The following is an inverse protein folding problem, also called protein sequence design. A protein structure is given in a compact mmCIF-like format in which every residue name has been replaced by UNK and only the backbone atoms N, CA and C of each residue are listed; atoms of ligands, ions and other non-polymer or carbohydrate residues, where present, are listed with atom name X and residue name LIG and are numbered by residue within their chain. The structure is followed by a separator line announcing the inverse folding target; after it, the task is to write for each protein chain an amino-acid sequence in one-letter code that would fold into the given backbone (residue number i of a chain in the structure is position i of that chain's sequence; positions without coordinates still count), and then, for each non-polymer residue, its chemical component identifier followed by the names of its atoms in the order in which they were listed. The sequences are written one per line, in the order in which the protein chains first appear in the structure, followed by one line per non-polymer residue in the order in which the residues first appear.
data_IF_006880114145
#
_entry.id   IF_006880114145
#
_cell.length_a   1.000
_cell.length_b   1.000
_cell.length_c   1.000
_cell.angle_alpha   90.00
_cell.angle_beta   90.00
_cell.angle_gamma   90.00
#
_symmetry.space_group_name_H-M   'P 1'
#
loop_
_entity.id
_entity.type
_entity.pdbx_description
1 polymer ?
#
# COMPACT_ATOMS: atom_id res chain seq x y z
N UNK A 1 -5.60 -27.04 -6.56
CA UNK A 1 -3.88 -26.46 -7.63
C UNK A 1 -3.85 -25.31 -7.91
N UNK A 2 -5.45 -24.26 -8.84
CA UNK A 2 -4.68 -22.85 -9.44
C UNK A 2 -4.65 -22.18 -8.43
N UNK A 3 -5.59 -22.42 -6.75
CA UNK A 3 -4.97 -20.92 -5.31
C UNK A 3 -3.84 -21.20 -4.90
N UNK A 4 -3.16 -22.72 -4.84
CA UNK A 4 -1.80 -22.76 -4.92
C UNK A 4 -0.58 -21.95 -5.48
N UNK A 5 -1.25 -22.25 -6.89
CA UNK A 5 -0.06 -21.86 -8.16
C UNK A 5 -0.37 -20.23 -7.52
N UNK A 6 -1.57 -19.45 -7.70
CA UNK A 6 -1.82 -18.14 -7.73
C UNK A 6 -0.70 -17.14 -6.28
N UNK A 7 -1.00 -18.39 -5.55
CA UNK A 7 -0.08 -17.93 -4.12
C UNK A 7 1.14 -17.82 -4.35
N UNK A 8 1.86 -18.96 -4.76
CA UNK A 8 3.04 -19.18 -5.03
C UNK A 8 3.69 -17.89 -6.11
N UNK A 9 2.90 -17.35 -6.85
CA UNK A 9 3.25 -16.71 -8.25
C UNK A 9 3.19 -15.38 -7.18
N UNK A 10 2.30 -15.25 -6.60
CA UNK A 10 2.11 -13.85 -5.65
C UNK A 10 3.80 -13.50 -5.03
N UNK A 11 3.84 -14.66 -4.04
CA UNK A 11 5.13 -14.92 -3.29
C UNK A 11 6.52 -14.36 -3.84
N UNK A 12 6.62 -15.29 -5.11
CA UNK A 12 7.68 -14.98 -6.24
C UNK A 12 7.77 -13.55 -6.32
N UNK A 13 6.71 -12.82 -6.76
CA UNK A 13 6.78 -11.26 -6.92
C UNK A 13 7.15 -10.54 -6.07
N UNK A 14 6.54 -11.03 -4.86
CA UNK A 14 7.02 -10.13 -3.19
C UNK A 14 8.42 -10.30 -3.19
N UNK A 15 8.70 -11.41 -3.14
CA UNK A 15 10.44 -11.50 -3.21
C UNK A 15 10.88 -10.98 -3.86
N UNK A 16 11.07 -10.66 -5.18
CA UNK A 16 11.66 -9.91 -6.39
C UNK A 16 11.39 -8.47 -5.84
N UNK A 17 10.33 -8.28 -6.09
CA UNK A 17 9.98 -6.78 -5.81
C UNK A 17 10.79 -6.17 -4.38
N UNK A 18 10.97 -7.04 -2.96
CA UNK A 18 11.44 -6.54 -2.14
C UNK A 18 12.97 -6.74 -1.93
N UNK A 19 13.72 -7.81 -2.76
CA UNK A 19 15.15 -7.96 -3.02
C UNK A 19 15.89 -7.20 -2.50
N UNK A 20 15.95 -5.62 -2.61
CA UNK A 20 16.94 -4.71 -2.11
C UNK A 20 16.40 -4.29 -0.99
N UNK A 21 15.39 -4.12 -0.38
CA UNK A 21 15.18 -3.76 0.95
C UNK A 21 15.61 -5.45 2.14
N UNK A 22 15.70 -6.62 1.51
CA UNK A 22 15.46 -7.40 2.08
C UNK A 22 17.60 -7.72 2.25
N UNK A 23 17.89 -7.53 1.23
CA UNK A 23 19.82 -7.99 1.07
C UNK A 23 20.19 -6.94 2.33
N UNK A 24 19.36 -5.40 2.39
CA UNK A 24 19.96 -4.77 3.31
C UNK A 24 19.75 -5.13 5.10
N UNK A 25 18.57 -5.54 5.10
CA UNK A 25 17.90 -6.38 6.30
C UNK A 25 18.38 -7.33 7.15
N UNK A 26 18.39 -8.34 6.41
CA UNK A 26 18.81 -10.15 6.46
C UNK A 26 20.58 -9.89 6.61
N UNK A 27 21.16 -9.16 5.81
CA UNK A 27 22.56 -9.18 5.96
C UNK A 27 23.25 -8.20 7.52
N UNK A 28 22.39 -7.77 7.81
CA UNK A 28 22.60 -7.23 8.73
C UNK A 28 22.35 -7.85 10.91
N UNK A 29 20.98 -8.33 10.38
CA UNK A 29 20.60 -9.21 11.14
C UNK A 29 21.29 -10.42 11.24
N UNK A 30 21.50 -11.10 10.08
CA UNK A 30 22.67 -12.28 9.88
C UNK A 30 23.98 -12.26 10.95
N UNK A 31 24.55 -10.79 10.52
CA UNK A 31 25.68 -10.34 11.28
C UNK A 31 25.31 -10.16 12.84
N UNK A 32 24.04 -9.74 13.58
CA UNK A 32 24.14 -9.81 14.47
C UNK A 32 23.74 -10.87 15.33
N UNK A 33 22.31 -11.87 14.94
CA UNK A 33 22.69 -13.13 15.52
C UNK A 33 23.57 -14.29 15.49
N UNK A 34 24.46 -14.35 14.77
CA UNK A 34 26.00 -14.83 14.72
C UNK A 34 27.04 -14.43 14.83
N UNK A 35 26.81 -12.85 15.09
CA UNK A 35 28.56 -12.38 16.08
C UNK A 35 28.08 -12.23 17.33
N UNK A 36 27.12 -12.04 18.12
CA UNK A 36 26.70 -12.09 19.57
C UNK A 36 26.62 -13.43 20.30
N UNK A 37 27.73 -13.11 21.52
CA UNK A 37 27.55 -14.82 21.97
C UNK A 37 26.71 -14.00 23.44
N UNK A 38 26.14 -13.35 23.71
CA UNK A 38 25.32 -12.51 24.54
C UNK A 38 23.85 -11.70 24.48
N UNK A 39 22.98 -12.00 25.15
CA UNK A 39 21.62 -10.83 24.48
C UNK A 39 22.12 -9.91 25.31
N UNK A 40 22.55 -8.67 25.41
CA UNK A 40 22.35 -7.58 26.32
C UNK A 40 22.37 -6.04 25.55
N UNK A 41 22.50 -5.49 26.09
CA UNK A 41 22.22 -3.57 25.74
C UNK A 41 22.76 -3.83 24.50
N UNK A 42 23.32 -3.76 23.80
CA UNK A 42 24.58 -3.47 23.09
C UNK A 42 23.61 -4.23 21.46
N UNK A 43 23.61 -5.61 21.94
CA UNK A 43 23.16 -6.25 20.99
C UNK A 43 21.56 -6.10 20.67
N UNK A 44 20.56 -5.31 21.13
CA UNK A 44 19.85 -4.41 20.99
C UNK A 44 19.72 -3.57 20.79
N UNK A 45 20.26 -2.67 20.63
CA UNK A 45 21.12 -0.93 20.04
C UNK A 45 21.51 -1.46 18.78
N UNK A 46 22.10 -2.48 18.54
CA UNK A 46 22.11 -2.95 17.14
C UNK A 46 21.10 -3.27 15.87
N UNK A 47 20.32 -4.20 16.52
CA UNK A 47 19.02 -4.44 16.39
C UNK A 47 18.23 -2.89 15.67
N UNK A 48 18.23 -2.54 16.62
CA UNK A 48 17.38 -0.85 16.36
C UNK A 48 17.55 -0.18 15.27
N UNK A 49 19.11 -0.36 15.65
CA UNK A 49 19.78 0.68 13.85
C UNK A 49 19.42 -0.05 12.55
N UNK A 50 19.35 -1.06 13.32
CA UNK A 50 19.17 -2.20 11.21
C UNK A 50 17.58 -1.43 11.07
N UNK A 51 17.12 -1.59 12.03
CA UNK A 51 15.26 -1.82 11.31
C UNK A 51 15.25 -0.17 11.33
N UNK A 52 15.78 0.96 11.81
CA UNK A 52 15.67 2.07 11.77
C UNK A 52 16.61 2.12 10.05
N UNK A 53 17.59 1.61 9.87
CA UNK A 53 18.08 2.00 8.74
C UNK A 53 16.82 0.99 7.74
N UNK A 54 16.73 0.38 7.51
CA UNK A 54 15.67 -0.28 6.64
C UNK A 54 14.25 0.76 6.85
N UNK A 55 14.26 1.49 7.36
CA UNK A 55 12.88 2.74 7.58
C UNK A 55 11.35 2.55 7.80
N UNK A 56 11.94 1.42 8.96
CA UNK A 56 10.63 0.61 9.79
C UNK A 56 9.84 2.03 11.03
N UNK A 57 10.96 2.83 11.43
CA UNK A 57 10.65 4.13 11.89
C UNK A 57 10.46 3.71 12.87
N UNK A 58 11.04 4.83 13.71
CA UNK A 58 11.60 4.90 15.43
C UNK A 58 10.26 4.18 16.23
N UNK A 59 9.31 4.38 16.31
CA UNK A 59 7.86 4.51 17.06
C UNK A 59 7.35 3.26 16.94
N UNK A 60 7.59 2.26 15.28
CA UNK A 60 7.52 0.60 15.55
C UNK A 60 8.45 0.28 15.80
N UNK A 61 9.92 0.47 15.80
CA UNK A 61 11.31 -0.01 15.90
C UNK A 61 11.35 -0.39 17.52
N UNK A 62 11.08 0.98 18.41
CA UNK A 62 10.93 0.78 20.08
C UNK A 62 10.04 0.10 20.34
N UNK A 63 8.61 -0.07 19.94
CA UNK A 63 7.91 -1.13 20.47
C UNK A 63 8.09 -2.74 19.97
N UNK A 64 8.75 -3.20 18.89
CA UNK A 64 9.47 -3.98 18.27
C UNK A 64 10.07 -4.37 19.63
N UNK A 65 11.15 -3.69 19.44
CA UNK A 65 12.39 -3.95 20.85
C UNK A 65 12.17 -4.13 21.97
N UNK A 66 10.78 -3.48 22.00
CA UNK A 66 10.57 -3.43 24.10
C UNK A 66 9.73 -5.19 24.02
N UNK A 67 9.05 -5.87 23.21
CA UNK A 67 8.25 -6.69 23.24
C UNK A 67 9.35 -7.96 22.73
N UNK A 68 10.36 -7.88 22.07
CA UNK A 68 11.68 -8.55 22.04
C UNK A 68 12.17 -8.79 23.52
N UNK A 69 12.38 -8.05 24.06
CA UNK A 69 12.70 -7.39 25.85
C UNK A 69 12.36 -8.54 26.38
N UNK A 70 11.23 -8.33 26.53
CA UNK A 70 9.92 -8.88 27.48
C UNK A 70 10.12 -10.56 26.81
N UNK A 71 9.55 -11.07 25.74
CA UNK A 71 9.60 -12.23 25.45
C UNK A 71 11.22 -12.84 25.72
N UNK A 72 12.15 -12.20 25.64
CA UNK A 72 13.54 -12.99 26.16
C UNK A 72 13.33 -12.87 27.39
N UNK A 73 13.06 -12.14 28.30
CA UNK A 73 12.81 -11.93 30.11
C UNK A 73 12.29 -13.07 30.27
N UNK A 74 10.74 -13.55 29.62
CA UNK A 74 9.52 -13.69 29.94
C UNK A 74 10.39 -15.99 29.44
N UNK A 75 10.70 -15.78 28.76
CA UNK A 75 10.85 -17.40 27.73
C UNK A 75 12.78 -17.81 28.41
N UNK A 76 13.31 -16.63 29.14
CA UNK A 76 14.77 -16.53 29.65
C UNK A 76 15.68 -17.49 28.63
N UNK A 77 15.22 -16.70 27.61
CA UNK A 77 16.14 -17.22 26.20
C UNK A 77 17.65 -16.28 26.55
N UNK A 78 18.81 -17.27 26.27
CA UNK A 78 20.05 -16.44 25.94
C UNK A 78 20.81 -16.81 25.15
N UNK A 79 20.26 -17.43 23.83
CA UNK A 79 20.81 -17.69 22.64
C UNK A 79 20.68 -16.42 21.73
N UNK A 80 21.52 -15.24 21.45
CA UNK A 80 21.02 -14.49 20.02
C UNK A 80 20.18 -14.90 19.10
N UNK A 81 20.86 -16.32 18.81
CA UNK A 81 19.60 -16.75 17.37
C UNK A 81 18.37 -17.22 17.72
N UNK A 82 17.70 -17.57 18.85
CA UNK A 82 16.54 -17.93 19.02
C UNK A 82 15.70 -16.33 18.97
N UNK A 83 16.29 -15.27 19.09
CA UNK A 83 15.51 -13.99 19.03
C UNK A 83 15.59 -13.32 17.51
N UNK A 84 15.56 -14.49 16.45
CA UNK A 84 15.24 -14.36 15.03
C UNK A 84 13.50 -14.41 14.92
N UNK A 85 13.55 -14.93 15.31
CA UNK A 85 12.27 -15.69 15.00
C UNK A 85 10.99 -14.49 15.85
N UNK A 86 11.46 -14.67 17.22
CA UNK A 86 10.61 -13.72 17.92
C UNK A 86 10.71 -12.07 17.37
N UNK A 87 11.59 -11.88 16.91
CA UNK A 87 11.89 -10.28 16.09
C UNK A 87 10.87 -10.26 15.03
N UNK A 88 10.74 -11.31 14.21
CA UNK A 88 9.93 -11.50 12.99
C UNK A 88 8.60 -11.58 13.68
N UNK A 89 8.13 -12.03 14.49
CA UNK A 89 6.99 -12.73 14.89
C UNK A 89 6.49 -11.29 15.57
N UNK A 90 7.51 -10.28 16.43
CA UNK A 90 6.63 -9.36 16.62
C UNK A 90 6.75 -8.16 15.39
N UNK A 91 7.21 -8.11 14.49
CA UNK A 91 7.52 -6.95 13.28
C UNK A 91 5.63 -7.66 12.77
N UNK A 92 5.56 -8.98 12.78
CA UNK A 92 3.92 -9.43 12.23
C UNK A 92 2.80 -8.72 12.88
N UNK A 93 3.58 -9.07 14.21
CA UNK A 93 2.08 -8.58 15.18
C UNK A 93 2.30 -7.47 15.13
N UNK A 94 3.30 -6.24 14.64
CA UNK A 94 2.56 -4.48 14.87
C UNK A 94 2.22 -4.10 13.41
N UNK A 95 1.98 -5.07 12.50
CA UNK A 95 1.75 -5.08 11.03
C UNK A 95 0.02 -5.34 11.28
N UNK A 96 -0.40 -5.88 11.76
CA UNK A 96 -1.46 -6.47 12.05
C UNK A 96 -2.72 -5.85 12.44
N UNK A 97 -3.75 -5.56 11.93
CA UNK A 97 -4.76 -4.43 11.83
C UNK A 97 -6.03 -5.79 11.62
N UNK A 98 -7.06 -4.83 12.48
CA UNK A 98 -8.15 -6.24 12.92
C UNK A 98 -8.97 -6.84 11.72
N UNK A 99 -9.06 -6.19 10.39
CA UNK A 99 -9.43 -6.46 9.30
C UNK A 99 -9.38 -5.22 8.18
N UNK A 100 -8.75 -5.94 7.42
CA UNK A 100 -8.77 -5.41 5.92
C UNK A 100 -9.51 -5.12 4.84
N UNK A 101 -10.64 -5.13 4.67
CA UNK A 101 -11.94 -4.98 3.79
C UNK A 101 -11.66 -4.43 2.60
N UNK A 102 -12.33 -5.22 1.65
CA UNK A 102 -12.00 -4.68 -0.09
C UNK A 102 -13.57 -4.56 -0.20
N UNK A 103 -14.54 -3.60 0.65
CA UNK A 103 -16.03 -3.89 0.09
C UNK A 103 -16.59 -3.66 -1.13
N UNK A 104 -15.43 -2.42 -1.57
CA UNK A 104 -15.58 -2.50 -3.15
C UNK A 104 -15.53 -3.29 -4.27
N UNK A 105 -15.22 -4.43 -3.76
CA UNK A 105 -14.98 -5.75 -4.53
C UNK A 105 -16.25 -6.28 -4.76
N UNK A 106 -17.08 -5.58 -3.54
CA UNK A 106 -18.25 -7.05 -3.48
C UNK A 106 -19.65 -6.19 -3.75
N UNK A 107 -19.71 -4.73 -3.97
CA UNK A 107 -21.07 -3.89 -4.50
C UNK A 107 -20.86 -2.80 -5.48
N UNK A 108 -21.63 -1.90 -5.91
CA UNK A 108 -21.07 -0.96 -6.59
C UNK A 108 -20.73 0.22 -5.87
N UNK A 109 -19.36 0.29 -6.53
CA UNK A 109 -18.46 1.57 -6.01
C UNK A 109 -17.58 2.52 -6.67
N UNK A 110 -17.17 3.53 -5.43
CA UNK A 110 -16.40 5.28 -6.34
C UNK A 110 -15.32 4.25 -5.77
N UNK A 111 -14.13 4.53 -6.17
CA UNK A 111 -13.07 4.75 -5.60
C UNK A 111 -12.27 5.87 -6.45
N UNK A 112 -11.88 6.43 -5.66
CA UNK A 112 -11.11 8.19 -5.37
C UNK A 112 -9.91 7.69 -5.03
N UNK A 113 -8.67 7.83 -5.81
CA UNK A 113 -7.28 7.58 -5.63
C UNK A 113 -6.70 9.08 -5.67
N UNK A 114 -5.97 9.37 -4.47
CA UNK A 114 -5.25 10.72 -4.27
C UNK A 114 -3.95 10.17 -3.68
N UNK A 115 -3.26 11.47 -3.62
CA UNK A 115 -1.80 11.35 -3.53
C UNK A 115 -0.98 12.09 -4.21
N UNK A 116 0.09 12.82 -3.65
CA UNK A 116 1.24 13.72 -4.32
C UNK A 116 1.67 13.87 -5.72
N UNK A 117 1.90 14.19 -6.39
CA UNK A 117 2.43 14.25 -7.91
C UNK A 117 3.43 12.70 -8.06
N UNK A 118 3.89 12.04 -8.73
CA UNK A 118 4.84 11.01 -9.26
C UNK A 118 4.79 9.77 -8.73
N UNK A 119 3.81 10.25 -7.15
CA UNK A 119 3.80 8.78 -6.62
C UNK A 119 3.55 7.13 -7.06
N UNK A 120 3.01 7.29 -8.52
CA UNK A 120 2.55 6.44 -9.12
C UNK A 120 0.72 6.04 -9.11
N UNK A 121 -0.06 7.24 -8.98
CA UNK A 121 -1.82 6.92 -9.07
C UNK A 121 -2.61 6.93 -10.16
N UNK A 122 -1.76 7.39 -11.40
CA UNK A 122 -2.62 7.00 -12.69
C UNK A 122 -2.20 5.08 -12.99
N UNK A 123 -1.18 4.94 -12.73
CA UNK A 123 -0.34 3.81 -12.89
C UNK A 123 -1.10 2.90 -12.01
N UNK A 124 -1.38 3.30 -10.37
CA UNK A 124 -2.43 2.45 -9.61
C UNK A 124 -3.47 2.48 -10.47
N UNK A 125 -4.21 3.28 -10.47
CA UNK A 125 -5.51 3.25 -11.05
C UNK A 125 -6.06 2.22 -12.25
N UNK A 126 -5.27 2.42 -13.24
CA UNK A 126 -4.47 1.72 -14.68
C UNK A 126 -4.89 0.17 -13.62
N UNK A 127 -3.83 -0.10 -12.93
CA UNK A 127 -3.36 -1.64 -12.38
C UNK A 127 -4.34 -1.47 -11.94
N UNK A 128 -5.33 -1.38 -10.97
CA UNK A 128 -6.61 -1.86 -10.34
C UNK A 128 -7.48 -2.20 -11.15
N UNK A 129 -7.84 -1.06 -11.94
CA UNK A 129 -8.48 -1.60 -13.18
C UNK A 129 -8.74 -2.41 -13.82
N UNK A 130 -7.65 -2.99 -14.48
CA UNK A 130 -7.14 -4.18 -15.02
C UNK A 130 -7.53 -5.39 -14.01
N UNK A 131 -7.21 -5.23 -13.28
CA UNK A 131 -7.29 -6.74 -11.36
C UNK A 131 -8.65 -6.58 -11.42
N UNK A 132 -9.84 -6.21 -11.38
CA UNK A 132 -11.24 -5.84 -10.94
C UNK A 132 -11.96 -6.31 -12.31
N UNK A 133 -11.54 -5.63 -13.32
CA UNK A 133 -11.85 -6.27 -15.32
C UNK A 133 -11.74 -7.89 -14.94
N UNK A 134 -10.54 -8.02 -14.66
CA UNK A 134 -10.03 -9.90 -14.86
C UNK A 134 -10.79 -10.13 -14.09
N UNK A 135 -11.22 -9.75 -12.43
CA UNK A 135 -12.09 -10.28 -11.92
C UNK A 135 -14.20 -10.23 -12.46
N UNK A 136 -14.04 -9.56 -13.37
CA UNK A 136 -15.06 -10.00 -13.98
C UNK A 136 -15.94 -8.67 -13.89
N UNK A 137 -15.84 -7.59 -13.18
CA UNK A 137 -16.15 -5.98 -13.18
C UNK A 137 -16.27 -5.49 -13.86
N UNK A 138 -17.36 -4.74 -14.57
CA UNK A 138 -17.67 -3.75 -14.86
C UNK A 138 -16.84 -2.31 -15.09
N UNK A 139 -15.89 -1.75 -15.30
CA UNK A 139 -15.51 -0.67 -14.47
C UNK A 139 -15.13 0.47 -15.41
N UNK A 140 -15.43 2.05 -14.57
CA UNK A 140 -15.32 3.17 -15.89
C UNK A 140 -14.04 3.49 -14.77
N UNK A 141 -13.62 4.26 -15.81
CA UNK A 141 -11.99 5.65 -15.13
C UNK A 141 -12.75 6.77 -15.59
N UNK A 142 -12.51 7.72 -14.60
CA UNK A 142 -12.56 8.74 -14.60
C UNK A 142 -11.02 10.19 -14.91
N UNK A 143 -10.95 10.92 -15.51
CA UNK A 143 -9.49 11.11 -15.92
C UNK A 143 -9.97 12.88 -15.23
N UNK A 144 -9.74 12.77 -13.55
CA UNK A 144 -10.26 14.36 -12.58
C UNK A 144 -8.91 14.85 -12.18
N UNK A 145 -7.66 14.46 -12.74
CA UNK A 145 -6.73 15.40 -12.99
C UNK A 145 -6.30 15.83 -14.29
N UNK A 146 -7.17 16.74 -13.97
CA UNK A 146 -7.03 17.83 -15.61
C UNK A 146 -5.94 18.71 -15.49
N UNK A 147 -5.51 18.87 -14.29
CA UNK A 147 -4.23 20.03 -14.31
C UNK A 147 -2.95 19.43 -15.07
N UNK A 148 -2.89 18.30 -15.52
CA UNK A 148 -1.52 17.91 -16.09
C UNK A 148 -1.65 16.88 -17.47
N UNK A 149 -1.26 17.60 -18.60
CA UNK A 149 -2.30 17.58 -19.68
C UNK A 149 -1.84 15.99 -20.12
N UNK A 150 -0.80 15.87 -19.84
CA UNK A 150 -0.04 14.19 -19.91
C UNK A 150 -0.76 13.48 -18.98
N UNK A 151 -1.67 13.90 -17.96
CA UNK A 151 -2.19 13.03 -17.36
C UNK A 151 -3.18 11.92 -17.79
N UNK A 152 -4.41 12.69 -18.66
CA UNK A 152 -5.01 12.21 -19.51
C UNK A 152 -4.88 11.29 -20.34
N UNK A 153 -3.92 11.90 -21.49
CA UNK A 153 -3.24 10.88 -22.15
C UNK A 153 -2.77 9.03 -21.51
N UNK A 154 -2.22 9.80 -20.41
CA UNK A 154 -1.40 8.02 -19.50
C UNK A 154 -2.32 7.69 -18.86
N UNK A 155 -3.61 8.08 -18.45
CA UNK A 155 -5.32 7.24 -17.95
C UNK A 155 -5.29 6.61 -18.97
N UNK A 156 -5.96 6.88 -20.40
CA UNK A 156 -6.32 6.70 -21.58
C UNK A 156 -5.30 5.47 -22.21
N UNK A 157 -3.97 5.78 -22.16
CA UNK A 157 -3.26 4.27 -22.23
C UNK A 157 -3.79 3.27 -21.43
N UNK A 158 -3.28 3.65 -20.21
CA UNK A 158 -3.63 2.52 -18.80
C UNK A 158 -5.33 1.62 -19.48
N UNK A 159 -6.33 2.59 -19.37
CA UNK A 159 -7.62 2.44 -20.31
C UNK A 159 -8.19 1.43 -21.15
N UNK A 160 -7.31 1.84 -22.01
CA UNK A 160 -6.92 0.47 -23.22
C UNK A 160 -6.10 -0.72 -23.32
N UNK A 161 -5.36 -0.78 -22.46
CA UNK A 161 -4.46 -1.60 -21.61
C UNK A 161 -5.22 -2.88 -20.76
N UNK A 162 -6.13 -2.41 -20.10
CA UNK A 162 -7.06 -2.73 -19.29
C UNK A 162 -8.01 -2.99 -19.72
N UNK A 163 -8.81 -2.87 -20.87
CA UNK A 163 -10.17 -2.74 -21.99
C UNK A 163 -10.99 -2.20 -21.04
N UNK A 164 -10.78 -0.87 -20.22
CA UNK A 164 -12.07 -0.45 -19.51
C UNK A 164 -12.05 1.15 -20.29
N UNK A 165 -13.76 1.91 -20.00
CA UNK A 165 -14.02 2.46 -20.23
C UNK A 165 -13.57 3.97 -19.70
N UNK A 166 -13.40 4.85 -20.29
CA UNK A 166 -12.51 6.15 -19.60
C UNK A 166 -13.49 7.40 -19.91
N UNK A 167 -14.11 8.14 -18.78
CA UNK A 167 -14.45 9.04 -18.87
C UNK A 167 -13.69 10.44 -18.85
N UNK A 168 -12.87 11.26 -19.44
CA UNK A 168 -11.87 12.38 -19.38
C UNK A 168 -12.99 13.79 -19.83
N UNK A 169 -12.26 14.84 -20.22
CA UNK A 169 -12.54 16.18 -20.16
C UNK A 169 -11.39 16.83 -21.08
N UNK A 170 -11.25 18.06 -21.33
CA UNK A 170 -10.15 18.76 -21.94
C UNK A 170 -9.26 19.16 -20.70
N UNK A 171 -8.03 19.55 -20.92
CA UNK A 171 -7.33 19.94 -19.79
C UNK A 171 -7.51 21.25 -19.19
N UNK A 172 -7.46 21.62 -18.27
CA UNK A 172 -8.00 22.91 -17.10
C UNK A 172 -9.71 22.37 -16.85
N UNK A 173 -10.40 21.28 -16.98
CA UNK A 173 -11.96 21.38 -17.00
C UNK A 173 -11.90 21.29 -15.44
N UNK A 174 -12.81 21.25 -14.75
CA UNK A 174 -13.12 21.18 -13.59
C UNK A 174 -13.07 19.51 -12.86
N UNK A 175 -12.11 18.93 -12.24
CA UNK A 175 -12.37 17.91 -12.14
C UNK A 175 -13.69 17.15 -10.99
N UNK A 176 -14.71 18.56 -10.54
CA UNK A 176 -15.60 17.71 -9.91
C UNK A 176 -16.82 17.59 -11.73
N UNK A 177 -16.64 18.61 -12.39
CA UNK A 177 -17.31 18.38 -13.87
C UNK A 177 -17.07 16.70 -14.14
N UNK A 178 -15.89 16.21 -14.54
CA UNK A 178 -15.56 15.04 -14.90
C UNK A 178 -16.11 13.88 -14.06
N UNK A 179 -15.82 13.66 -12.70
CA UNK A 179 -16.46 13.20 -12.30
C UNK A 179 -18.41 13.06 -11.94
N UNK A 180 -19.14 14.19 -12.30
CA UNK A 180 -20.30 14.18 -12.37
C UNK A 180 -20.58 13.37 -13.63
N UNK A 181 -19.95 13.31 -14.92
CA UNK A 181 -19.94 12.75 -15.94
C UNK A 181 -20.07 11.38 -16.02
N UNK A 182 -18.87 11.04 -15.10
CA UNK A 182 -18.02 9.38 -15.38
C UNK A 182 -19.57 9.25 -14.18
N UNK A 183 -20.48 9.79 -13.30
CA UNK A 183 -21.21 9.31 -12.16
C UNK A 183 -22.32 8.51 -13.66
N UNK A 184 -22.82 9.83 -13.90
CA UNK A 184 -23.90 9.48 -15.00
C UNK A 184 -23.31 8.87 -16.02
N UNK A 185 -22.19 8.47 -16.58
CA UNK A 185 -22.11 7.12 -17.33
C UNK A 185 -21.98 5.84 -16.59
N UNK A 186 -21.28 5.84 -15.14
CA UNK A 186 -21.42 4.58 -14.63
C UNK A 186 -22.58 4.05 -14.37
N UNK A 187 -23.68 5.16 -14.49
CA UNK A 187 -25.08 4.76 -14.02
C UNK A 187 -25.88 4.31 -15.13
N UNK A 188 -25.81 4.94 -16.49
CA UNK A 188 -26.54 4.37 -17.19
C UNK A 188 -25.83 3.41 -17.79
N UNK A 189 -24.76 3.25 -17.87
CA UNK A 189 -23.68 1.62 -18.34
C UNK A 189 -23.85 0.33 -16.85
N UNK A 190 -24.22 0.96 -16.01
CA UNK A 190 -24.44 -0.12 -14.96
C UNK A 190 -22.82 -0.66 -14.76
N UNK A 191 -22.33 0.31 -14.17
CA UNK A 191 -21.30 0.13 -13.58
C UNK A 191 -20.82 -0.60 -12.63
N UNK A 192 -19.74 -1.45 -12.57
CA UNK A 192 -19.66 -2.30 -10.63
C UNK A 192 -18.60 -1.08 -10.44
N UNK A 193 -17.90 -0.82 -10.45
CA UNK A 193 -16.59 0.21 -9.96
C UNK A 193 -16.24 1.33 -10.50
N UNK A 194 -16.95 2.17 -10.25
CA UNK A 194 -15.69 4.03 -10.92
C UNK A 194 -14.80 4.28 -10.23
N UNK A 195 -13.71 4.32 -10.98
CA UNK A 195 -12.03 4.95 -10.23
C UNK A 195 -11.79 6.04 -10.73
N UNK A 196 -11.61 7.36 -9.60
CA UNK A 196 -11.45 8.34 -9.96
C UNK A 196 -9.73 8.88 -10.21
N UNK A 197 -9.29 9.30 -11.06
CA UNK A 197 -7.46 9.65 -11.11
C UNK A 197 -7.30 10.70 -10.66
N UNK A 198 -7.47 11.47 -9.69
CA UNK A 198 -7.31 12.76 -9.20
C UNK A 198 -5.73 13.73 -9.18
N UNK A 199 -5.71 15.11 -8.96
CA UNK A 199 -4.30 15.76 -9.10
C UNK A 199 -4.28 15.75 -7.97
N UNK A 200 -2.72 15.85 -7.71
CA UNK A 200 -1.63 15.63 -6.62
C UNK A 200 -0.81 16.71 -6.07
N UNK A 201 -1.66 18.04 -5.37
CA UNK A 201 -1.31 18.93 -4.95
C UNK A 201 -1.32 19.08 -3.55
N UNK A 202 -0.58 18.54 -2.90
CA UNK A 202 -0.50 18.36 -1.76
C UNK A 202 -0.09 20.27 -0.83
N UNK A 203 1.24 20.58 -1.93
CA UNK A 203 1.72 21.83 -1.42
C UNK A 203 0.79 23.05 -1.13
N UNK A 204 -0.32 22.42 -1.88
CA UNK A 204 -1.26 23.43 -1.80
C UNK A 204 -2.37 22.72 -0.95
N UNK A 205 -2.45 22.51 0.49
CA UNK A 205 -3.60 21.98 0.94
C UNK A 205 -4.61 22.19 1.27
N UNK A 206 -4.85 24.23 1.38
CA UNK A 206 -6.13 24.78 0.69
C UNK A 206 -7.06 23.85 -0.53
N UNK A 207 -6.70 24.11 -1.35
CA UNK A 207 -7.17 24.20 -2.76
C UNK A 207 -7.37 22.41 -3.12
N UNK A 208 -6.27 21.84 -1.96
CA UNK A 208 -6.74 20.07 -2.39
C UNK A 208 -7.50 20.08 -1.64
N UNK A 209 -7.98 20.88 -0.48
CA UNK A 209 -9.43 20.18 0.47
C UNK A 209 -10.43 20.82 -0.67
N UNK A 210 -10.38 21.83 -1.31
CA UNK A 210 -11.94 22.65 -1.56
C UNK A 210 -11.92 21.46 -2.87
N UNK A 211 -11.23 21.05 -3.41
CA UNK A 211 -11.14 20.43 -5.02
C UNK A 211 -11.91 19.14 -4.19
N UNK A 212 -11.17 18.06 -3.45
CA UNK A 212 -11.97 16.90 -3.19
C UNK A 212 -13.33 17.07 -2.14
N UNK A 213 -13.53 18.24 -1.82
CA UNK A 213 -14.90 18.84 -0.82
C UNK A 213 -15.99 18.85 -1.94
N UNK A 214 -15.75 19.26 -3.23
CA UNK A 214 -16.18 19.05 -4.44
C UNK A 214 -16.90 18.11 -4.99
N UNK A 215 -15.93 17.03 -4.99
CA UNK A 215 -15.65 15.96 -5.72
C UNK A 215 -16.32 15.11 -4.54
N UNK A 216 -16.52 14.73 -3.76
CA UNK A 216 -17.48 14.15 -2.30
C UNK A 216 -18.59 14.60 -2.36
N UNK A 217 -18.92 16.08 -2.42
CA UNK A 217 -20.59 16.27 -2.39
C UNK A 217 -21.22 16.05 -3.88
N UNK A 218 -20.44 15.78 -4.81
CA UNK A 218 -21.09 15.75 -6.03
C UNK A 218 -21.19 13.70 -6.32
N UNK A 219 -20.31 13.19 -5.66
CA UNK A 219 -20.72 11.52 -5.12
C UNK A 219 -21.91 11.44 -4.23
N UNK A 220 -21.90 11.93 -2.71
CA UNK A 220 -22.71 11.68 -1.79
C UNK A 220 -24.03 12.42 -2.22
N UNK A 221 -24.12 13.28 -3.50
CA UNK A 221 -25.23 13.63 -3.89
C UNK A 221 -25.69 12.99 -5.40
N UNK A 222 -24.88 12.49 -6.35
CA UNK A 222 -25.82 12.17 -7.70
C UNK A 222 -25.27 10.36 -7.12
N UNK A 223 -24.59 9.63 -6.23
CA UNK A 223 -24.38 8.76 -6.21
C UNK A 223 -24.41 7.43 -5.10
N UNK A 224 -25.74 8.33 -4.18
CA UNK A 224 -25.81 7.79 -2.95
C UNK A 224 -25.70 6.12 -2.57
N UNK A 225 -25.77 5.27 -3.54
CA UNK A 225 -26.02 4.38 -3.78
C UNK A 225 -25.13 3.32 -3.95
N UNK A 226 -23.71 3.98 -4.02
CA UNK A 226 -22.27 3.78 -4.16
C UNK A 226 -21.38 3.54 -2.78
N UNK A 227 -21.43 2.91 -2.48
CA UNK A 227 -19.68 2.56 -1.92
C UNK A 227 -18.83 3.49 -2.22
N UNK A 228 -17.88 4.72 -0.89
CA UNK A 228 -17.21 5.28 -1.40
C UNK A 228 -16.03 4.79 -0.74
N UNK A 229 -14.56 4.42 -1.55
CA UNK A 229 -13.18 4.09 -1.06
C UNK A 229 -12.63 5.09 -1.54
N UNK A 230 -11.72 6.10 -0.40
CA UNK A 230 -10.99 6.47 -0.83
C UNK A 230 -9.35 6.02 -0.88
N UNK A 231 -8.51 5.75 -1.47
CA UNK A 231 -7.41 4.99 -1.70
C UNK A 231 -6.41 6.26 -1.70
N UNK A 232 -5.14 6.30 -0.76
CA UNK A 232 -3.88 7.58 -0.86
C UNK A 232 -2.92 6.59 -1.35
N UNK A 233 -2.12 6.95 -2.63
CA UNK A 233 -0.86 6.67 -2.91
C UNK A 233 0.30 7.42 -2.61
N UNK A 234 1.12 6.47 -2.00
CA UNK A 234 2.38 6.69 -1.76
C UNK A 234 3.32 5.99 -1.95
N UNK A 235 4.96 6.67 -1.98
CA UNK A 235 6.00 6.22 -2.87
C UNK A 235 6.78 5.53 -1.61
N UNK A 236 6.95 4.48 -1.75
CA UNK A 236 7.50 3.56 -0.59
C UNK A 236 9.23 4.17 -1.00
N UNK A 237 9.84 4.34 -2.15
CA UNK A 237 11.04 5.05 -2.03
C UNK A 237 11.24 6.60 -0.99
N UNK A 238 10.48 7.19 -0.58
CA UNK A 238 10.22 8.32 0.11
C UNK A 238 10.76 7.91 1.51
N UNK A 239 10.45 6.92 2.06
CA UNK A 239 10.74 6.32 3.40
C UNK A 239 9.69 7.08 4.40
N UNK A 240 10.28 7.70 5.14
CA UNK A 240 9.43 8.77 6.75
C UNK A 240 8.82 9.37 6.16
N UNK A 241 9.35 10.34 4.93
CA UNK A 241 8.19 11.27 4.13
C UNK A 241 6.70 10.41 3.40
N UNK A 242 6.74 9.21 3.00
CA UNK A 242 5.78 8.81 2.77
C UNK A 242 4.59 8.38 3.74
N UNK A 243 4.90 8.02 5.27
CA UNK A 243 4.24 7.87 6.60
C UNK A 243 3.49 9.61 6.50
N UNK A 244 4.55 11.18 6.70
CA UNK A 244 4.17 12.13 6.82
C UNK A 244 3.09 12.68 5.69
N UNK A 245 3.13 12.44 4.70
CA UNK A 245 2.01 12.19 3.29
C UNK A 245 1.00 11.32 3.97
N UNK A 246 0.50 10.66 4.45
CA UNK A 246 -0.05 9.55 4.95
C UNK A 246 -1.01 10.41 5.82
N UNK A 247 -0.22 10.74 6.97
CA UNK A 247 -0.91 11.73 7.90
C UNK A 247 -1.50 12.71 7.45
N UNK A 248 -0.73 13.34 6.52
CA UNK A 248 -1.59 14.70 5.79
C UNK A 248 -2.77 14.61 5.40
N UNK A 249 -3.10 13.26 4.67
CA UNK A 249 -3.99 13.32 3.34
C UNK A 249 -4.90 12.43 4.06
N UNK A 250 -4.74 11.94 5.41
CA UNK A 250 -5.79 11.53 6.81
C UNK A 250 -6.52 12.51 7.43
N UNK A 251 -5.60 13.68 7.22
CA UNK A 251 -6.30 15.33 7.76
C UNK A 251 -7.39 16.09 6.85
N UNK A 252 -7.02 15.34 5.97
CA UNK A 252 -8.30 16.30 4.79
C UNK A 252 -9.07 15.54 4.27
N UNK A 253 -9.30 14.12 4.46
CA UNK A 253 -10.10 13.01 3.22
C UNK A 253 -10.11 12.05 4.17
N UNK A 254 -11.29 11.20 4.30
CA UNK A 254 -11.46 10.09 5.18
C UNK A 254 -10.65 8.87 4.08
N UNK A 255 -9.59 8.58 4.44
CA UNK A 255 -8.92 8.07 3.49
C UNK A 255 -9.39 6.33 4.57
N UNK A 256 -9.13 5.51 3.50
CA UNK A 256 -9.94 4.14 3.92
C UNK A 256 -9.07 2.68 3.31
N UNK A 257 -7.82 3.36 2.93
CA UNK A 257 -6.68 2.36 2.88
C UNK A 257 -5.15 3.12 2.09
N UNK A 258 -4.64 2.78 1.76
CA UNK A 258 -3.01 2.74 1.94
C UNK A 258 -2.93 2.21 0.38
N UNK A 259 -2.17 2.58 -1.04
CA UNK A 259 -1.69 2.03 -2.05
C UNK A 259 -0.22 2.19 -2.17
N UNK A 260 0.95 1.60 -1.39
CA UNK A 260 2.15 1.66 -1.18
C UNK A 260 2.93 1.10 -2.38
N UNK A 261 3.72 2.44 -3.60
CA UNK A 261 3.94 1.51 -4.44
C UNK A 261 5.81 1.66 -4.46
N UNK A 262 6.19 1.16 -5.60
CA UNK A 262 7.35 1.52 -5.97
C UNK A 262 8.92 0.81 -4.92
N UNK A 263 8.06 -0.10 -4.57
CA UNK A 263 9.10 -1.27 -3.45
C UNK A 263 10.11 -2.07 -4.43
N UNK A 264 9.38 -2.10 -5.45
CA UNK A 264 10.44 -2.74 -6.16
C UNK A 264 12.25 -2.01 -5.97
N UNK A 265 12.03 -0.67 -6.48
CA UNK A 265 13.36 0.08 -6.56
C UNK A 265 13.94 0.60 -5.41
N UNK A 266 13.78 0.03 -3.85
CA UNK A 266 13.87 0.97 -3.04
C UNK A 266 14.89 -0.34 -1.81
N UNK A 267 15.51 0.42 -0.86
CA UNK A 267 16.01 -0.53 0.08
C UNK A 267 14.82 -0.29 1.70
N UNK A 268 14.13 1.01 1.02
CA UNK A 268 13.29 1.50 2.27
C UNK A 268 11.84 0.63 2.23
N UNK A 269 12.06 -0.54 2.14
CA UNK A 269 10.57 -1.19 2.28
C UNK A 269 9.89 -1.49 3.74
N UNK A 270 10.90 -1.05 4.48
CA UNK A 270 10.51 -1.22 6.17
C UNK A 270 9.44 -0.08 6.11
N UNK A 271 9.46 1.27 5.95
CA UNK A 271 8.08 1.64 5.67
C UNK A 271 6.98 1.26 5.63
N UNK A 272 6.60 -0.30 5.09
CA UNK A 272 5.12 -0.32 5.30
C UNK A 272 5.38 -0.92 6.56
N UNK A 273 5.98 -1.55 7.03
CA UNK A 273 5.96 -1.68 8.39
C UNK A 273 5.49 -0.64 9.43
N UNK A 274 6.29 0.53 9.34
CA UNK A 274 5.55 2.03 10.18
C UNK A 274 4.65 2.66 9.48
N UNK A 275 3.94 2.12 8.57
CA UNK A 275 2.80 2.63 7.72
C UNK A 275 1.59 2.28 8.43
N UNK A 276 2.08 0.76 8.45
CA UNK A 276 0.96 0.22 9.15
C UNK A 276 0.85 -0.18 10.47
N UNK A 277 1.67 0.13 11.61
CA UNK A 277 1.68 0.39 12.96
C UNK A 277 1.18 1.58 13.53
N UNK A 278 2.04 2.48 12.61
CA UNK A 278 1.56 4.00 13.19
C UNK A 278 -0.21 4.72 12.70
N UNK A 279 -0.62 4.09 11.65
CA UNK A 279 -1.76 4.59 10.94
C UNK A 279 -2.62 3.46 11.74
N UNK A 280 -3.92 4.03 12.24
CA UNK A 280 -5.55 2.95 11.78
C UNK A 280 -5.77 3.08 10.68
N UNK A 281 -5.30 2.90 9.41
CA UNK A 281 -5.34 2.76 7.87
C UNK A 281 -4.61 2.10 7.42
N UNK A 282 -5.26 1.01 6.60
CA UNK A 282 -4.62 0.04 6.28
C UNK A 282 -4.05 -0.28 4.91
N UNK A 283 -2.96 -0.25 4.74
CA UNK A 283 -2.16 -1.21 3.57
C UNK A 283 -3.23 -2.01 2.66
N UNK A 284 -3.56 -1.74 1.89
CA UNK A 284 -4.73 -2.50 0.72
C UNK A 284 -3.65 -3.03 -0.31
N UNK A 285 -2.80 -2.07 -0.73
CA UNK A 285 -2.05 -2.91 -2.22
C UNK A 285 -0.63 -2.18 -1.64
N UNK A 286 0.35 -3.45 -2.53
CA UNK A 286 1.46 -3.04 -2.80
C UNK A 286 1.90 -3.04 -4.48
N UNK A 287 2.69 -2.03 -4.41
CA UNK A 287 3.37 -2.17 -6.02
C UNK A 287 4.78 -2.14 -6.43
N UNK A 288 5.07 -3.77 -6.54
CA UNK A 288 6.50 -4.36 -6.75
C UNK A 288 6.68 -4.63 -8.16
N UNK A 289 6.25 -3.44 -9.41
CA UNK A 289 6.85 -3.37 -10.31
C UNK A 289 5.75 -3.09 -11.33
N UNK A 290 6.22 -3.10 -12.93
CA UNK A 290 5.65 -2.36 -13.62
C UNK A 290 4.28 -3.02 -14.26
N UNK A 291 3.91 -3.94 -14.27
CA UNK A 291 2.39 -4.94 -14.68
C UNK A 291 1.51 -4.73 -14.24
N UNK A 292 0.52 -5.05 -14.57
CA UNK A 292 -0.98 -4.82 -14.04
C UNK A 292 -1.25 -6.52 -12.67
N UNK A 293 -0.33 -6.95 -12.81
CA UNK A 293 -0.34 -7.99 -12.09
C UNK A 293 0.65 -7.78 -10.68
N UNK A 294 1.72 -6.56 -10.96
CA UNK A 294 2.64 -6.13 -9.67
C UNK A 294 1.66 -5.03 -8.89
N UNK A 295 0.66 -4.61 -9.04
CA UNK A 295 -0.18 -4.04 -7.71
C UNK A 295 -0.75 -5.65 -7.56
N UNK A 296 -0.05 -5.82 -5.97
CA UNK A 296 -0.89 -6.44 -5.47
C UNK A 296 -1.76 -6.91 -3.84
N UNK A 297 -2.62 -7.56 -4.01
CA UNK A 297 -3.33 -7.25 -2.07
C UNK A 297 -1.82 -7.56 -1.19
N UNK A 298 -2.58 -6.76 -0.27
CA UNK A 298 -1.58 -6.64 0.95
C UNK A 298 -1.73 -7.96 1.92
N UNK A 299 -0.74 -8.60 2.24
CA UNK A 299 -0.67 -9.59 3.16
C UNK A 299 0.59 -9.41 4.45
N UNK A 300 0.44 -8.94 5.46
CA UNK A 300 1.46 -8.69 6.35
C UNK A 300 2.34 -9.97 6.82
N UNK A 301 1.59 -10.85 6.68
CA UNK A 301 2.60 -12.12 7.12
C UNK A 301 3.37 -12.81 5.90
N UNK A 302 2.63 -12.54 5.13
CA UNK A 302 3.67 -12.97 3.61
C UNK A 302 4.50 -11.51 3.31
N UNK A 303 4.23 -10.14 3.46
CA UNK A 303 5.65 -9.28 2.73
C UNK A 303 6.59 -9.28 4.13
N UNK A 304 6.61 -9.84 5.58
CA UNK A 304 7.38 -10.09 6.46
C UNK A 304 8.09 -11.13 6.27
N UNK A 305 7.77 -12.32 5.79
CA UNK A 305 7.91 -13.68 5.33
C UNK A 305 9.18 -13.04 4.37
N UNK A 306 8.83 -12.49 3.47
CA UNK A 306 9.31 -11.80 2.28
C UNK A 306 10.93 -10.86 2.52
N UNK A 307 10.40 -10.31 3.58
CA UNK A 307 11.24 -9.26 4.05
C UNK A 307 12.52 -10.08 4.58
N UNK A 308 12.09 -10.83 5.10
CA UNK A 308 13.35 -11.93 6.34
C UNK A 308 13.63 -13.16 5.44
N UNK A 309 13.21 -13.44 4.34
CA UNK A 309 13.38 -14.50 3.45
C UNK A 309 13.65 -16.08 4.60
N UNK A 310 12.45 -15.98 4.60
CA UNK A 310 11.63 -17.23 4.98
C UNK A 310 10.72 -17.78 4.62
N UNK A 311 11.17 -19.18 3.96
CA UNK A 311 10.79 -19.78 3.33
C UNK A 311 9.37 -20.10 3.63
N UNK A 312 8.48 -20.35 2.44
CA UNK A 312 7.40 -21.22 2.86
C UNK A 312 6.99 -22.55 3.33
N UNK A 313 8.22 -23.30 3.56
CA UNK A 313 8.74 -24.61 3.93
C UNK A 313 8.82 -24.54 4.79
N UNK A 314 9.31 -23.38 5.85
CA UNK A 314 9.48 -23.42 7.44
C UNK A 314 7.81 -23.34 8.15
N UNK A 315 7.02 -22.38 7.61
CA UNK A 315 5.96 -22.14 8.02
C UNK A 315 5.04 -23.16 8.14
N UNK A 316 5.48 -24.13 8.85
CA UNK A 316 4.55 -25.43 9.07
C UNK A 316 3.07 -25.60 8.97
N UNK A 317 2.99 -25.86 7.55
CA UNK A 317 1.16 -26.32 7.20
C UNK A 317 0.77 -27.31 8.52
N UNK A 318 0.17 -26.87 9.65
CA UNK A 318 -0.44 -27.42 10.67
C UNK A 318 -1.65 -27.90 9.71
N UNK A 319 -1.92 -28.60 9.47
CA UNK A 319 -3.48 -29.87 8.68
C UNK A 319 -4.26 -29.81 9.66
#
# INVERSE_FOLDING_TARGET
MKMAEEKKGFFKRLVNGLTKTRDNIVAGFDSIFSGYSSIDEEFYEELEEILIMGDIGINATSAIIEKLKEQVSEQHIKNPAECKQLLIDGIKDQMRVDSTEYAFENQKSVILVIGVNGVGKTTSVGKLAGKLKDQGKKVILAAADTFRAAAGEQLAQWANRAGVDLIGGQAGADPASIVYDAVAAAKARNADVLICDTAGRLHNKKNLMEELRKIYRILEREYPEAYLETLVVLDGTTGQNALAQAKQFAEVANVNGIILTKLDGTAKGGIAVAIQSELDIPVKYIGVGEQIDDLQKFDADAFVNALFDVDEKDLGTEE
#
